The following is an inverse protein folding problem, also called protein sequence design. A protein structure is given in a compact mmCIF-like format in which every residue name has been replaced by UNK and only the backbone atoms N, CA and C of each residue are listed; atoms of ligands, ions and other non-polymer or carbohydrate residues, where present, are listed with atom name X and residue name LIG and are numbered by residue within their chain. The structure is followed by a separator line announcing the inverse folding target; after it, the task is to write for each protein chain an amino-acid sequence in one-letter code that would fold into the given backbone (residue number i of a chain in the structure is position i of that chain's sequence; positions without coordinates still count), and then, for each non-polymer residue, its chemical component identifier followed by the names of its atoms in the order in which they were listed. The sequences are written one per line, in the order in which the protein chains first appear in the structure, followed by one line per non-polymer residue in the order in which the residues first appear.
data_IF_962748248916
#
_entry.id   IF_962748248916
#
_cell.length_a   1.000
_cell.length_b   1.000
_cell.length_c   1.000
_cell.angle_alpha   90.00
_cell.angle_beta   90.00
_cell.angle_gamma   90.00
#
_symmetry.space_group_name_H-M   'P 1'
#
loop_
_entity.id
_entity.type
_entity.pdbx_description
1 polymer ?
#
# COMPACT_ATOMS: atom_id res chain seq x y z
N UNK A 1 15.42 -14.25 9.50
CA UNK A 1 14.16 -14.04 9.33
C UNK A 1 14.28 -12.99 8.42
N UNK A 2 14.15 -12.03 8.70
CA UNK A 2 14.05 -10.64 7.49
C UNK A 2 15.33 -11.11 6.53
N UNK A 3 16.66 -11.72 6.04
CA UNK A 3 17.39 -11.64 5.26
C UNK A 3 16.40 -12.87 4.38
N UNK A 4 15.99 -14.04 4.88
CA UNK A 4 15.15 -15.51 4.58
C UNK A 4 14.14 -14.72 3.23
N UNK A 5 13.51 -14.21 4.06
CA UNK A 5 12.15 -13.32 3.38
C UNK A 5 12.50 -12.53 2.38
N UNK A 6 13.56 -11.24 2.59
CA UNK A 6 14.01 -10.88 1.29
C UNK A 6 14.78 -12.06 0.18
N UNK A 7 15.76 -12.68 0.40
CA UNK A 7 16.14 -13.67 -0.51
C UNK A 7 14.52 -14.66 -0.90
N UNK A 8 13.79 -14.65 -0.28
CA UNK A 8 12.19 -15.71 -0.94
C UNK A 8 11.89 -14.61 -1.98
N UNK A 9 11.55 -13.04 -1.83
CA UNK A 9 11.14 -12.51 -2.69
C UNK A 9 11.78 -12.33 -3.93
N UNK A 10 13.38 -11.84 -3.83
CA UNK A 10 14.16 -12.28 -5.11
C UNK A 10 14.00 -13.46 -6.16
N UNK A 11 14.13 -14.85 -5.01
CA UNK A 11 13.55 -15.80 -5.57
C UNK A 11 12.29 -15.65 -6.38
N UNK A 12 11.01 -15.36 -5.69
CA UNK A 12 9.97 -15.46 -6.12
C UNK A 12 9.73 -14.30 -7.28
N UNK A 13 10.30 -13.50 -7.46
CA UNK A 13 10.92 -12.37 -8.87
C UNK A 13 11.36 -13.24 -9.86
N UNK A 14 12.46 -14.29 -9.82
CA UNK A 14 13.07 -14.91 -10.84
C UNK A 14 14.36 -14.02 -10.80
N UNK A 15 14.97 -13.51 -9.91
CA UNK A 15 16.37 -13.26 -10.30
C UNK A 15 17.36 -14.50 -9.81
N UNK A 16 16.77 -15.24 -8.79
CA UNK A 16 17.56 -17.19 -8.99
C UNK A 16 16.52 -18.23 -9.22
N UNK A 17 16.98 -19.33 -9.21
CA UNK A 17 15.79 -20.10 -8.85
C UNK A 17 16.53 -21.35 -8.21
N UNK A 18 15.67 -22.37 -8.01
CA UNK A 18 16.54 -23.43 -7.55
C UNK A 18 16.18 -24.25 -8.77
N UNK A 19 17.71 -25.22 -8.39
CA UNK A 19 17.80 -25.99 -9.95
C UNK A 19 17.00 -27.09 -9.75
N UNK A 20 16.88 -27.59 -8.52
CA UNK A 20 16.15 -29.15 -8.37
C UNK A 20 14.46 -28.65 -9.40
N UNK A 21 14.09 -29.80 -9.26
CA UNK A 21 12.48 -30.22 -9.53
C UNK A 21 11.77 -29.44 -8.84
N UNK A 22 11.59 -28.71 -7.51
CA UNK A 22 11.05 -27.67 -6.82
C UNK A 22 9.97 -27.16 -7.77
N UNK A 23 8.86 -27.27 -7.36
CA UNK A 23 7.65 -26.23 -8.17
C UNK A 23 7.70 -24.90 -7.29
N UNK A 24 8.52 -24.92 -6.15
CA UNK A 24 8.66 -23.73 -5.37
C UNK A 24 9.52 -22.18 -5.44
N UNK A 25 9.10 -21.54 -5.53
CA UNK A 25 10.42 -20.30 -5.77
C UNK A 25 10.76 -19.83 -4.35
N UNK A 26 11.13 -20.88 -3.57
CA UNK A 26 10.93 -20.58 -1.99
C UNK A 26 12.84 -20.96 -1.46
N UNK A 27 13.72 -20.02 -0.80
CA UNK A 27 14.72 -20.55 -0.02
C UNK A 27 14.74 -21.13 0.40
N UNK A 28 15.49 -22.33 0.92
CA UNK A 28 15.44 -23.54 2.19
C UNK A 28 16.90 -23.38 2.56
N UNK A 29 17.39 -22.84 3.64
CA UNK A 29 18.06 -23.20 4.81
C UNK A 29 19.08 -24.37 4.92
N UNK A 30 19.40 -25.36 3.42
CA UNK A 30 19.43 -26.19 3.36
C UNK A 30 20.98 -26.48 2.33
N UNK A 31 21.15 -27.48 2.08
CA UNK A 31 22.30 -27.83 0.73
C UNK A 31 21.37 -27.51 -0.51
N UNK A 32 20.17 -26.94 -0.42
CA UNK A 32 19.52 -26.99 -2.01
C UNK A 32 20.58 -25.66 -3.15
N UNK A 33 20.61 -26.03 -4.40
CA UNK A 33 21.65 -25.18 -5.10
C UNK A 33 20.68 -24.06 -5.76
N UNK A 34 20.86 -23.04 -6.01
CA UNK A 34 20.07 -22.06 -6.56
C UNK A 34 21.17 -21.59 -7.88
N UNK A 35 20.38 -21.12 -8.64
CA UNK A 35 21.29 -20.12 -9.61
C UNK A 35 20.75 -19.10 -10.72
N UNK A 36 21.66 -17.88 -10.30
CA UNK A 36 21.49 -17.08 -10.93
C UNK A 36 20.64 -16.94 -12.22
N UNK A 37 19.37 -15.95 -12.21
CA UNK A 37 18.84 -16.06 -13.77
C UNK A 37 19.89 -14.73 -14.40
N UNK A 38 19.89 -15.11 -15.39
CA UNK A 38 20.34 -14.05 -16.82
C UNK A 38 19.67 -12.98 -16.79
N UNK A 39 20.41 -11.55 -16.96
CA UNK A 39 19.33 -10.23 -17.33
C UNK A 39 19.00 -10.51 -17.96
N UNK A 40 18.43 -10.98 -19.33
CA UNK A 40 17.01 -10.46 -19.94
C UNK A 40 16.56 -11.72 -19.67
N UNK A 41 16.03 -12.40 -18.79
CA UNK A 41 14.95 -12.60 -17.90
C UNK A 41 14.71 -11.69 -16.54
N UNK A 42 15.36 -11.24 -16.36
CA UNK A 42 14.92 -10.36 -15.63
C UNK A 42 13.51 -9.46 -15.41
N UNK A 43 12.23 -9.69 -14.31
CA UNK A 43 11.07 -8.64 -14.51
C UNK A 43 12.03 -7.33 -14.88
N UNK A 44 13.07 -6.62 -14.49
CA UNK A 44 13.20 -4.96 -14.86
C UNK A 44 13.42 -4.81 -16.37
N UNK A 45 13.47 -5.62 -17.21
CA UNK A 45 14.19 -5.65 -18.40
C UNK A 45 12.97 -4.91 -19.35
N UNK A 46 11.74 -4.41 -18.63
CA UNK A 46 10.29 -4.10 -19.83
C UNK A 46 10.06 -5.05 -21.00
N UNK A 47 10.92 -6.65 -20.94
CA UNK A 47 10.15 -7.66 -21.65
C UNK A 47 8.94 -7.91 -21.12
N UNK A 48 7.26 -7.45 -21.97
CA UNK A 48 6.24 -8.25 -21.82
C UNK A 48 6.15 -9.90 -21.80
N UNK A 49 6.16 -10.45 -20.68
CA UNK A 49 6.09 -12.19 -21.54
C UNK A 49 4.58 -11.82 -22.34
N UNK A 50 5.07 -12.03 -23.52
CA UNK A 50 4.49 -12.31 -24.42
C UNK A 50 3.02 -13.65 -24.63
N UNK A 51 2.27 -13.83 -25.06
CA UNK A 51 1.40 -15.04 -24.87
C UNK A 51 1.75 -16.05 -26.38
N UNK A 52 2.62 -15.30 -27.19
CA UNK A 52 3.58 -15.79 -28.35
C UNK A 52 5.01 -16.25 -28.41
N UNK A 53 5.46 -15.87 -27.06
CA UNK A 53 6.25 -16.26 -27.04
C UNK A 53 6.65 -17.43 -26.06
N UNK A 54 5.41 -17.58 -25.14
CA UNK A 54 5.07 -18.67 -24.12
C UNK A 54 4.57 -19.97 -25.26
N UNK A 55 3.77 -19.56 -26.21
CA UNK A 55 3.26 -20.92 -27.08
C UNK A 55 4.30 -21.39 -27.50
N UNK A 56 5.35 -20.24 -28.49
CA UNK A 56 6.87 -20.94 -28.90
C UNK A 56 7.40 -21.85 -27.64
N UNK A 57 8.28 -21.19 -26.35
CA UNK A 57 8.27 -22.39 -25.40
C UNK A 57 7.89 -23.53 -25.08
N UNK A 58 6.61 -23.69 -25.06
CA UNK A 58 5.39 -24.71 -24.83
C UNK A 58 5.83 -26.23 -26.33
N UNK A 59 5.55 -25.22 -27.26
CA UNK A 59 5.73 -25.73 -29.05
C UNK A 59 7.36 -26.64 -28.67
N UNK A 60 8.18 -25.57 -28.24
CA UNK A 60 9.69 -26.29 -28.34
C UNK A 60 9.72 -27.48 -27.15
N UNK A 61 9.09 -27.28 -26.38
CA UNK A 61 9.08 -28.49 -25.40
C UNK A 61 8.61 -29.79 -25.30
N UNK A 62 7.03 -29.42 -26.59
CA UNK A 62 6.68 -30.53 -26.51
C UNK A 62 7.14 -31.54 -27.67
N UNK A 63 8.31 -30.52 -28.70
CA UNK A 63 8.58 -31.13 -29.56
C UNK A 63 10.07 -31.72 -29.64
N UNK A 64 10.36 -32.27 -28.20
CA UNK A 64 11.23 -33.15 -27.13
C UNK A 64 10.93 -34.23 -26.74
N UNK A 65 12.10 -34.64 -26.65
CA UNK A 65 11.94 -35.82 -25.26
C UNK A 65 10.98 -35.84 -24.64
N UNK A 66 10.00 -36.58 -24.40
CA UNK A 66 8.85 -36.22 -23.99
C UNK A 66 8.86 -36.97 -22.28
N UNK A 67 9.89 -37.62 -21.54
CA UNK A 67 10.44 -38.16 -20.20
C UNK A 67 10.58 -37.12 -19.68
N UNK A 68 11.74 -36.01 -20.64
CA UNK A 68 12.28 -35.25 -20.02
C UNK A 68 11.67 -33.73 -19.85
N UNK A 69 11.14 -33.71 -20.92
CA UNK A 69 10.49 -32.16 -21.25
C UNK A 69 8.97 -32.44 -21.71
N UNK A 70 8.55 -33.05 -20.99
CA UNK A 70 7.05 -33.19 -20.70
C UNK A 70 6.45 -31.85 -20.30
N UNK A 71 5.02 -31.31 -20.73
CA UNK A 71 4.28 -30.57 -20.01
C UNK A 71 3.46 -31.02 -19.22
N UNK A 72 3.53 -30.16 -17.94
CA UNK A 72 3.02 -30.44 -17.13
C UNK A 72 1.20 -30.25 -17.43
N UNK A 73 0.32 -30.68 -16.47
CA UNK A 73 -0.95 -30.96 -16.94
C UNK A 73 -1.87 -29.18 -17.33
N UNK A 74 -1.42 -28.26 -16.35
CA UNK A 74 -1.17 -27.10 -16.74
C UNK A 74 -1.04 -26.42 -17.95
N UNK A 75 0.34 -26.41 -17.81
CA UNK A 75 0.82 -26.53 -19.30
C UNK A 75 0.41 -26.54 -20.69
N UNK A 76 -0.11 -28.08 -20.59
CA UNK A 76 -0.79 -28.59 -21.59
C UNK A 76 -2.03 -27.97 -21.91
N UNK A 77 -3.23 -27.81 -21.03
CA UNK A 77 -4.14 -26.66 -20.96
C UNK A 77 -3.88 -25.72 -21.71
N UNK A 78 -3.03 -25.16 -21.01
CA UNK A 78 -2.31 -23.68 -21.77
C UNK A 78 -2.00 -23.50 -23.15
N UNK A 79 -1.40 -24.75 -23.35
CA UNK A 79 -1.09 -24.71 -24.76
C UNK A 79 -2.22 -25.14 -25.63
N UNK A 80 -2.94 -25.73 -24.98
CA UNK A 80 -4.27 -26.01 -25.94
C UNK A 80 -5.18 -24.56 -26.08
N UNK A 81 -5.28 -24.11 -25.27
CA UNK A 81 -5.69 -22.70 -24.98
C UNK A 81 -5.26 -22.06 -26.09
N UNK A 82 -3.76 -22.02 -26.28
CA UNK A 82 -3.09 -21.10 -27.24
C UNK A 82 -3.01 -21.35 -28.46
N UNK A 83 -2.94 -22.92 -29.00
CA UNK A 83 -3.48 -23.18 -29.85
C UNK A 83 -4.73 -22.93 -31.00
N UNK A 84 -5.31 -22.66 -30.14
CA UNK A 84 -7.20 -22.00 -30.43
C UNK A 84 -6.50 -20.61 -30.44
N UNK A 85 -6.23 -19.76 -29.97
CA UNK A 85 -6.53 -18.54 -29.64
C UNK A 85 -5.19 -17.85 -30.72
N UNK A 86 -4.23 -18.50 -30.68
CA UNK A 86 -3.01 -17.52 -31.89
C UNK A 86 -3.24 -18.67 -33.66
N UNK A 87 -3.96 -19.09 -33.61
CA UNK A 87 -4.37 -20.55 -34.53
C UNK A 87 -3.74 -19.33 -36.11
N UNK A 88 -4.11 -18.15 -36.22
CA UNK A 88 -3.89 -17.66 -37.61
C UNK A 88 -2.13 -17.07 -36.96
N UNK A 89 -1.27 -17.51 -36.60
CA UNK A 89 0.18 -16.88 -36.15
C UNK A 89 0.65 -18.67 -35.89
N UNK A 90 0.50 -19.69 -35.79
CA UNK A 90 0.32 -20.90 -35.57
C UNK A 90 1.92 -21.85 -36.40
N UNK A 91 1.87 -21.19 -37.62
CA UNK A 91 2.93 -21.81 -38.62
C UNK A 91 4.04 -21.29 -38.08
N UNK A 92 4.20 -19.80 -37.90
CA UNK A 92 5.09 -18.94 -37.60
C UNK A 92 5.89 -19.52 -36.06
N UNK A 93 4.55 -19.84 -35.26
CA UNK A 93 5.11 -20.52 -33.43
C UNK A 93 5.55 -21.81 -34.06
N UNK A 94 5.57 -22.51 -34.60
CA UNK A 94 5.95 -23.60 -35.00
C UNK A 94 7.40 -23.63 -35.75
N UNK A 95 7.85 -22.84 -36.97
CA UNK A 95 8.51 -22.87 -37.29
C UNK A 95 9.87 -22.32 -36.20
N UNK A 96 9.68 -21.40 -35.58
CA UNK A 96 10.04 -20.41 -34.76
C UNK A 96 10.97 -21.67 -33.52
N UNK A 97 9.43 -22.53 -32.81
CA UNK A 97 10.08 -23.37 -31.94
C UNK A 97 11.55 -24.54 -32.39
N UNK A 98 10.94 -24.85 -34.15
CA UNK A 98 11.95 -26.14 -34.38
C UNK A 98 13.21 -24.96 -35.00
N UNK A 99 13.29 -24.09 -35.40
CA UNK A 99 14.73 -23.36 -35.31
C UNK A 99 15.58 -23.33 -34.08
N UNK A 100 14.68 -22.93 -33.39
CA UNK A 100 15.25 -23.39 -31.24
C UNK A 100 15.60 -24.60 -31.21
N UNK A 101 14.93 -25.30 -31.58
CA UNK A 101 15.35 -27.02 -31.33
C UNK A 101 16.46 -26.99 -32.00
N UNK A 102 17.05 -26.56 -33.43
CA UNK A 102 18.04 -27.30 -34.13
C UNK A 102 19.14 -26.42 -34.05
N UNK A 103 18.88 -25.14 -33.70
CA UNK A 103 19.81 -24.44 -32.60
C UNK A 103 20.65 -24.73 -31.47
N UNK A 104 19.75 -25.69 -30.50
CA UNK A 104 19.77 -26.66 -29.48
C UNK A 104 20.96 -26.91 -29.73
N UNK A 105 20.64 -27.73 -31.21
CA UNK A 105 21.83 -29.22 -31.19
C UNK A 105 23.21 -28.99 -31.08
N UNK A 106 23.19 -27.70 -31.78
CA UNK A 106 24.76 -27.50 -31.72
C UNK A 106 25.49 -27.44 -30.53
N UNK A 107 24.78 -26.86 -29.47
CA UNK A 107 25.52 -26.63 -28.04
C UNK A 107 25.94 -27.49 -27.11
N UNK A 108 26.95 -27.06 -26.41
CA UNK A 108 27.31 -28.70 -25.58
C UNK A 108 26.17 -29.07 -24.05
N UNK A 109 26.14 -30.18 -23.71
CA UNK A 109 25.04 -30.23 -22.88
C UNK A 109 25.02 -29.99 -21.90
N UNK A 110 26.15 -29.10 -21.06
CA UNK A 110 26.00 -28.34 -19.81
C UNK A 110 25.08 -26.96 -20.61
N UNK A 111 25.68 -26.54 -21.74
CA UNK A 111 25.05 -25.24 -21.88
C UNK A 111 23.15 -25.19 -22.39
N UNK A 112 23.16 -26.26 -22.55
CA UNK A 112 22.04 -26.90 -22.98
C UNK A 112 20.93 -26.71 -21.74
N UNK A 113 21.03 -27.84 -20.70
CA UNK A 113 20.73 -27.53 -19.12
C UNK A 113 21.07 -26.37 -18.83
N UNK A 114 21.63 -25.59 -19.05
CA UNK A 114 21.64 -24.08 -18.50
C UNK A 114 20.93 -23.11 -18.84
N UNK A 115 20.64 -22.94 -20.21
CA UNK A 115 19.46 -22.40 -21.10
C UNK A 115 18.32 -22.82 -20.69
N UNK A 116 17.66 -24.11 -20.46
CA UNK A 116 16.69 -24.82 -21.05
C UNK A 116 16.22 -24.32 -18.93
N UNK A 117 17.05 -24.46 -18.41
CA UNK A 117 16.45 -24.29 -16.68
C UNK A 117 15.87 -22.38 -16.85
N UNK A 118 16.78 -21.57 -17.55
CA UNK A 118 17.02 -19.67 -16.99
C UNK A 118 15.33 -19.78 -17.47
N UNK A 119 15.17 -20.81 -19.09
CA UNK A 119 14.02 -19.78 -19.42
C UNK A 119 12.83 -20.88 -18.68
N UNK A 120 13.12 -22.11 -18.18
CA UNK A 120 11.63 -22.52 -17.04
C UNK A 120 11.77 -21.43 -15.96
N UNK A 121 12.43 -21.24 -15.70
CA UNK A 121 12.38 -20.49 -14.28
C UNK A 121 11.30 -19.22 -14.90
N UNK A 122 12.29 -18.90 -15.97
CA UNK A 122 11.21 -17.45 -16.59
C UNK A 122 9.46 -17.75 -16.71
N UNK A 123 9.13 -18.44 -17.38
CA UNK A 123 7.99 -18.81 -17.59
C UNK A 123 7.29 -19.26 -16.57
N UNK A 124 7.79 -20.04 -15.28
CA UNK A 124 7.45 -20.24 -13.62
C UNK A 124 6.89 -18.95 -12.97
N UNK A 125 8.05 -18.01 -12.93
CA UNK A 125 7.05 -16.83 -12.51
C UNK A 125 6.24 -15.73 -13.10
N UNK A 126 6.32 -15.76 -14.70
CA UNK A 126 5.22 -15.17 -15.36
C UNK A 126 3.95 -16.07 -15.78
N UNK A 127 3.76 -17.36 -15.86
CA UNK A 127 2.87 -17.95 -16.02
C UNK A 127 2.96 -19.31 -15.02
N UNK A 128 2.80 -18.81 -13.32
CA UNK A 128 2.87 -19.91 -12.39
C UNK A 128 1.72 -20.48 -12.21
N UNK A 129 2.06 -21.75 -11.87
CA UNK A 129 1.33 -23.46 -11.79
C UNK A 129 0.11 -22.76 -10.89
N UNK A 130 -1.06 -22.97 -11.07
CA UNK A 130 -2.41 -23.00 -10.45
C UNK A 130 -1.96 -22.65 -8.80
N UNK A 131 -2.74 -22.23 -7.67
CA UNK A 131 -2.45 -22.22 -6.48
C UNK A 131 -1.00 -21.46 -5.80
N UNK A 132 0.21 -20.87 -7.18
CA UNK A 132 1.09 -20.57 -6.81
C UNK A 132 0.61 -18.64 -6.97
N UNK A 133 1.42 -17.62 -5.79
CA UNK A 133 1.07 -16.40 -5.90
C UNK A 133 2.07 -15.95 -7.29
N UNK A 134 1.40 -14.83 -8.32
CA UNK A 134 1.70 -14.34 -9.24
C UNK A 134 2.32 -13.08 -8.78
N UNK A 135 3.85 -12.64 -8.34
CA UNK A 135 4.47 -11.66 -7.83
C UNK A 135 4.51 -10.57 -9.00
N UNK A 136 3.90 -10.84 -9.95
CA UNK A 136 4.42 -9.65 -11.24
C UNK A 136 2.88 -9.29 -11.26
N UNK A 137 1.88 -9.78 -10.81
CA UNK A 137 0.61 -9.52 -11.29
C UNK A 137 0.70 -7.77 -10.74
N UNK A 138 0.11 -6.96 -11.95
CA UNK A 138 0.07 -5.49 -11.70
C UNK A 138 -1.51 -5.05 -11.17
N UNK A 139 -1.55 -4.50 -9.64
CA UNK A 139 -2.55 -3.83 -9.16
C UNK A 139 -3.78 -3.75 -10.14
N UNK A 140 -5.11 -3.34 -10.25
CA UNK A 140 -5.42 -2.68 -10.63
C UNK A 140 -5.66 -0.96 -10.49
N UNK A 141 -4.98 -0.73 -9.97
CA UNK A 141 -4.43 0.94 -9.99
C UNK A 141 -3.54 1.60 -11.47
N UNK A 142 -3.95 2.20 -11.96
CA UNK A 142 -3.14 2.67 -13.29
C UNK A 142 -2.13 3.51 -12.43
N UNK A 143 -1.03 2.32 -13.40
CA UNK A 143 0.55 3.25 -12.67
C UNK A 143 0.65 4.48 -13.45
N UNK A 144 0.72 5.25 -12.23
CA UNK A 144 1.45 6.88 -12.53
C UNK A 144 2.86 6.85 -12.92
N UNK A 145 3.15 5.99 -12.97
CA UNK A 145 4.96 6.21 -12.96
C UNK A 145 5.21 6.17 -14.37
N UNK A 146 4.43 5.59 -15.57
CA UNK A 146 4.23 5.84 -16.77
C UNK A 146 4.05 6.54 -17.56
N UNK A 147 2.89 7.46 -16.56
CA UNK A 147 2.87 8.46 -16.95
C UNK A 147 3.89 10.08 -16.92
N UNK A 148 4.93 9.67 -16.17
CA UNK A 148 6.00 10.44 -15.64
C UNK A 148 7.23 10.12 -16.67
N UNK A 149 7.09 9.41 -17.30
CA UNK A 149 7.83 8.89 -18.63
C UNK A 149 7.51 9.79 -19.81
N UNK A 150 6.06 10.52 -19.71
CA UNK A 150 5.99 11.31 -20.86
C UNK A 150 6.37 12.37 -20.44
N UNK A 151 7.01 13.02 -21.09
CA UNK A 151 7.97 14.65 -20.93
C UNK A 151 6.97 15.32 -22.01
N UNK A 152 5.78 15.49 -21.33
CA UNK A 152 5.04 16.27 -22.02
C UNK A 152 5.48 17.74 -22.05
N UNK A 153 5.87 18.46 -23.18
CA UNK A 153 5.94 19.65 -23.26
C UNK A 153 4.98 20.36 -22.56
N UNK A 154 5.33 21.37 -21.61
CA UNK A 154 3.95 22.46 -20.53
C UNK A 154 3.38 23.37 -21.80
N UNK A 155 2.40 23.75 -21.38
CA UNK A 155 1.70 24.45 -22.36
C UNK A 155 2.00 25.87 -21.60
N UNK A 156 1.61 27.37 -22.28
CA UNK A 156 1.49 28.36 -21.41
C UNK A 156 0.94 28.23 -19.91
N UNK A 157 -0.63 27.75 -20.15
CA UNK A 157 -1.29 27.95 -18.78
C UNK A 157 -0.54 27.04 -18.08
N UNK A 158 0.21 26.15 -18.52
CA UNK A 158 0.54 24.93 -17.49
C UNK A 158 1.61 26.03 -16.54
N UNK A 159 2.34 26.86 -16.99
CA UNK A 159 3.81 27.44 -16.87
C UNK A 159 2.95 28.49 -15.94
N UNK A 160 1.93 28.98 -16.04
CA UNK A 160 1.10 30.14 -15.29
C UNK A 160 0.60 29.84 -14.25
N UNK A 161 0.07 28.34 -14.24
CA UNK A 161 -0.19 27.57 -12.67
C UNK A 161 0.81 27.27 -11.71
N UNK A 162 2.10 27.17 -12.36
CA UNK A 162 3.00 26.82 -11.93
C UNK A 162 3.84 28.28 -11.01
N UNK A 163 3.25 29.36 -11.69
CA UNK A 163 3.76 30.69 -11.74
C UNK A 163 2.82 30.91 -10.33
N UNK A 164 1.83 30.98 -10.35
CA UNK A 164 0.51 31.25 -9.21
C UNK A 164 0.67 30.93 -8.18
N UNK A 165 1.43 29.28 -8.36
CA UNK A 165 1.52 28.13 -7.14
C UNK A 165 2.42 28.83 -6.36
N UNK A 166 3.99 29.05 -7.16
CA UNK A 166 5.10 29.45 -6.30
C UNK A 166 5.11 30.84 -6.21
N UNK A 167 4.26 31.70 -6.41
CA UNK A 167 4.16 32.98 -5.70
C UNK A 167 3.14 33.14 -4.66
N UNK A 168 2.31 31.89 -4.29
CA UNK A 168 1.57 31.71 -3.74
C UNK A 168 2.35 30.82 -2.36
N UNK A 169 3.35 30.27 -2.35
CA UNK A 169 4.29 29.04 -1.77
C UNK A 169 5.16 30.18 -1.18
N UNK A 170 5.47 31.45 -1.11
CA UNK A 170 6.95 32.54 -1.20
C UNK A 170 6.08 33.04 -0.07
N UNK A 171 4.88 33.57 -0.42
CA UNK A 171 4.08 33.91 0.88
C UNK A 171 3.87 33.40 2.13
N UNK A 172 4.12 31.73 2.35
CA UNK A 172 3.65 31.08 3.21
C UNK A 172 5.11 31.22 4.08
N UNK A 173 4.21 31.82 5.65
CA UNK A 173 5.49 31.61 6.42
C UNK A 173 5.38 30.72 6.39
N UNK A 174 7.34 30.20 7.37
CA UNK A 174 7.60 29.16 7.70
C UNK A 174 8.87 29.18 8.71
N UNK A 175 8.78 27.58 9.88
CA UNK A 175 9.44 27.60 10.48
C UNK A 175 10.66 27.08 10.55
N UNK A 176 11.54 27.36 11.27
CA UNK A 176 13.23 27.28 10.71
C UNK A 176 12.87 25.51 11.42
N UNK A 177 14.10 24.39 10.83
CA UNK A 177 13.70 22.80 11.00
C UNK A 177 13.95 22.44 12.25
N UNK A 178 15.30 23.34 12.82
CA UNK A 178 15.16 22.86 14.38
C UNK A 178 14.32 23.17 15.39
N UNK A 179 13.71 24.10 15.22
CA UNK A 179 12.19 24.34 16.08
C UNK A 179 11.07 23.81 16.04
N UNK A 180 10.78 22.93 14.19
CA UNK A 180 9.77 22.54 14.11
C UNK A 180 10.34 20.81 14.97
N UNK A 181 11.64 20.56 14.55
CA UNK A 181 11.61 19.44 15.61
C UNK A 181 11.75 19.31 16.64
N UNK A 182 12.27 20.70 17.31
CA UNK A 182 11.99 20.56 19.41
C UNK A 182 10.71 20.13 19.49
N UNK A 183 9.93 21.05 18.54
CA UNK A 183 8.77 20.83 18.88
C UNK A 183 7.86 19.60 18.82
N UNK A 184 8.20 18.51 17.59
CA UNK A 184 7.76 17.69 17.46
C UNK A 184 7.97 16.56 18.79
N UNK A 185 9.59 16.96 18.75
CA UNK A 185 10.49 15.71 19.99
C UNK A 185 9.31 16.34 21.24
N UNK A 186 8.90 17.63 21.84
CA UNK A 186 8.36 17.99 22.84
C UNK A 186 7.25 17.38 23.31
N UNK A 187 6.41 17.68 22.10
CA UNK A 187 4.68 16.65 21.71
C UNK A 187 4.94 15.67 21.49
N UNK A 188 6.06 14.29 21.44
CA UNK A 188 5.80 13.15 21.04
C UNK A 188 6.36 12.52 22.87
N UNK A 189 7.44 13.55 23.79
CA UNK A 189 7.57 13.19 25.23
C UNK A 189 6.16 13.88 25.48
N UNK A 190 5.57 14.54 25.57
CA UNK A 190 4.27 14.72 26.53
C UNK A 190 3.16 13.54 26.48
N UNK A 191 2.96 13.24 24.81
CA UNK A 191 2.22 12.04 24.80
C UNK A 191 2.66 11.08 24.73
N UNK A 192 4.06 10.62 25.08
CA UNK A 192 4.36 9.12 25.45
C UNK A 192 3.68 8.29 26.43
N UNK A 193 3.30 8.89 27.56
CA UNK A 193 2.32 7.49 28.62
C UNK A 193 1.06 7.65 27.83
N UNK A 194 0.61 8.58 27.08
CA UNK A 194 -1.03 8.19 26.04
C UNK A 194 -0.48 6.94 25.35
N UNK A 195 0.45 7.01 24.54
CA UNK A 195 0.74 5.99 23.49
C UNK A 195 0.66 4.14 24.32
N UNK A 196 0.06 3.13 23.79
CA UNK A 196 -0.72 2.21 23.99
C UNK A 196 0.57 1.09 23.56
N UNK A 197 1.33 1.58 22.63
CA UNK A 197 2.53 0.99 22.40
C UNK A 197 3.96 1.20 23.30
N UNK A 198 4.16 2.36 23.89
CA UNK A 198 5.37 2.29 24.43
C UNK A 198 5.06 2.62 25.99
N UNK A 199 3.55 2.45 26.47
CA UNK A 199 3.36 2.66 27.62
C UNK A 199 2.48 1.65 28.20
N UNK A 200 2.23 0.60 28.79
CA UNK A 200 1.30 -0.48 28.88
C UNK A 200 0.18 0.64 29.45
N UNK A 201 -1.10 0.37 29.37
CA UNK A 201 -2.44 0.96 29.61
C UNK A 201 -2.68 0.11 30.55
N UNK A 202 -3.59 0.78 31.90
CA UNK A 202 -4.03 0.27 33.12
C UNK A 202 -5.42 0.11 32.90
N UNK A 203 -5.91 -1.02 33.27
CA UNK A 203 -5.32 -2.59 34.37
C UNK A 203 -4.67 -3.32 33.42
N UNK A 204 -5.01 -3.18 32.00
CA UNK A 204 -3.94 -4.15 30.77
C UNK A 204 -4.60 -3.35 29.20
N UNK A 205 -3.79 -3.75 28.45
CA UNK A 205 -3.78 -3.81 26.97
C UNK A 205 -5.02 -4.79 26.39
N UNK A 206 -6.32 -4.59 26.09
CA UNK A 206 -7.25 -5.72 26.01
C UNK A 206 -7.14 -6.42 24.69
N UNK A 207 -6.03 -6.32 23.65
CA UNK A 207 -5.83 -6.76 22.71
C UNK A 207 -4.96 -8.50 23.32
N UNK A 208 -3.75 -8.13 24.31
CA UNK A 208 -3.17 -8.73 24.77
C UNK A 208 -3.56 -9.68 25.82
N UNK A 209 -4.63 -9.35 26.59
CA UNK A 209 -5.56 -9.64 27.56
C UNK A 209 -6.31 -10.48 27.46
N UNK A 210 -7.04 -10.20 26.51
CA UNK A 210 -8.84 -10.63 26.48
C UNK A 210 -10.12 -9.46 27.36
N UNK A 211 -9.72 -9.04 27.82
CA UNK A 211 -9.91 -8.17 29.15
C UNK A 211 -10.40 -6.48 28.94
N UNK A 212 -11.72 -6.50 28.91
CA UNK A 212 -12.05 -5.61 27.71
C UNK A 212 -12.13 -4.29 28.97
N UNK A 213 -11.68 -4.21 30.33
CA UNK A 213 -11.80 -3.24 31.45
C UNK A 213 -11.63 -1.97 31.03
N UNK A 214 -10.07 -2.13 29.92
CA UNK A 214 -9.59 -0.63 29.67
C UNK A 214 -10.62 0.13 29.35
N UNK A 215 -11.20 -0.47 28.16
CA UNK A 215 -12.12 0.45 27.36
C UNK A 215 -13.77 0.65 28.15
N UNK A 216 -14.32 0.00 29.18
CA UNK A 216 -15.09 0.39 29.46
C UNK A 216 -15.21 1.91 30.50
N UNK A 217 -13.56 1.35 31.32
CA UNK A 217 -12.75 3.19 31.81
C UNK A 217 -13.24 4.11 31.23
N UNK A 218 -12.63 3.88 29.45
CA UNK A 218 -12.59 4.94 29.02
C UNK A 218 -13.64 5.20 28.21
N UNK A 219 -14.86 4.78 27.72
CA UNK A 219 -15.95 4.85 26.83
C UNK A 219 -16.33 6.53 26.89
N UNK A 220 -16.37 6.87 25.79
CA UNK A 220 -17.34 7.99 25.36
C UNK A 220 -17.82 8.92 26.28
N UNK A 221 -18.75 8.58 27.18
CA UNK A 221 -19.65 8.80 28.13
C UNK A 221 -19.53 7.63 29.53
N UNK A 222 -19.16 8.32 30.75
CA UNK A 222 -18.40 7.81 31.63
C UNK A 222 -18.96 8.91 32.81
N UNK A 223 -19.84 7.78 34.38
CA UNK A 223 -19.59 9.04 35.47
C UNK A 223 -18.61 9.65 35.58
N UNK A 224 -17.54 8.54 35.60
CA UNK A 224 -15.98 9.49 36.45
C UNK A 224 -15.10 9.09 35.21
N UNK A 225 -14.65 10.08 34.70
CA UNK A 225 -13.34 10.01 33.74
C UNK A 225 -12.31 9.77 34.86
N UNK A 226 -11.15 8.39 33.76
CA UNK A 226 -9.92 8.03 34.48
C UNK A 226 -9.28 9.19 34.83
N UNK A 227 -8.10 9.23 35.87
CA UNK A 227 -7.47 10.69 36.15
C UNK A 227 -6.33 10.83 35.14
N UNK A 228 -5.47 10.42 34.64
CA UNK A 228 -5.00 9.71 32.44
C UNK A 228 -5.89 10.29 31.45
N UNK A 229 -7.22 10.04 32.33
CA UNK A 229 -8.04 10.81 30.98
C UNK A 229 -8.07 12.72 31.11
N UNK A 230 -8.74 12.76 32.36
CA UNK A 230 -8.62 14.09 32.90
C UNK A 230 -7.50 14.76 32.78
N UNK A 231 -6.33 14.59 32.91
CA UNK A 231 -5.18 15.23 32.50
C UNK A 231 -4.47 15.31 31.33
N UNK A 232 -4.75 14.85 30.71
CA UNK A 232 -4.80 14.69 29.08
C UNK A 232 -5.45 15.60 28.49
N UNK A 233 -6.52 16.56 29.28
CA UNK A 233 -7.31 17.51 28.69
C UNK A 233 -6.83 18.85 29.30
N UNK A 234 -5.92 18.74 30.42
CA UNK A 234 -5.09 19.86 30.56
C UNK A 234 -3.32 20.00 29.63
N UNK A 235 -3.11 19.34 28.76
CA UNK A 235 -2.32 19.28 27.59
C UNK A 235 -2.15 20.63 27.31
N UNK A 236 -4.10 20.51 26.05
CA UNK A 236 -3.88 21.70 25.20
C UNK A 236 -5.81 21.56 25.51
N UNK A 237 -6.14 23.23 24.87
CA UNK A 237 -7.32 23.18 25.05
C UNK A 237 -8.40 22.08 23.67
N UNK A 238 -7.28 21.75 22.67
CA UNK A 238 -8.20 20.56 21.84
C UNK A 238 -8.19 19.70 22.17
N UNK A 239 -7.35 18.76 23.13
CA UNK A 239 -7.08 17.72 23.94
C UNK A 239 -8.71 18.09 25.14
N UNK A 240 -8.88 18.89 25.25
CA UNK A 240 -10.35 19.53 26.19
C UNK A 240 -11.53 18.87 25.50
N UNK A 241 -11.56 20.02 24.33
CA UNK A 241 -12.55 19.76 23.85
C UNK A 241 -13.34 19.33 22.60
N UNK A 242 -11.94 18.08 22.40
CA UNK A 242 -12.59 17.03 21.33
C UNK A 242 -12.69 15.67 22.43
N UNK A 243 -12.59 15.88 23.91
CA UNK A 243 -13.39 14.96 24.62
C UNK A 243 -14.81 15.31 24.97
N UNK A 244 -15.87 14.34 24.86
CA UNK A 244 -17.32 14.54 25.09
C UNK A 244 -17.31 14.71 26.40
N UNK A 245 -16.75 14.43 27.71
CA UNK A 245 -16.86 14.36 28.94
C UNK A 245 -15.72 15.93 29.30
N UNK A 246 -14.84 15.84 28.54
CA UNK A 246 -14.05 17.71 28.74
C UNK A 246 -14.70 18.28 28.32
N UNK A 247 -15.83 18.56 27.14
CA UNK A 247 -16.78 19.22 27.07
C UNK A 247 -17.77 19.40 27.64
N UNK A 248 -18.25 18.48 28.61
CA UNK A 248 -19.47 18.71 29.06
C UNK A 248 -18.77 19.11 30.94
N UNK A 249 -18.15 18.83 30.92
CA UNK A 249 -17.12 19.78 32.47
C UNK A 249 -16.81 20.99 32.19
N UNK A 250 -16.23 21.32 31.34
CA UNK A 250 -15.83 22.94 30.58
C UNK A 250 -17.26 23.66 30.33
N UNK A 251 -18.13 23.24 29.91
CA UNK A 251 -19.45 23.81 29.61
C UNK A 251 -20.27 23.88 30.61
N UNK A 252 -20.03 22.82 31.86
CA UNK A 252 -20.94 23.26 33.04
C UNK A 252 -19.86 24.20 33.94
N UNK A 253 -18.00 24.40 33.76
CA UNK A 253 -17.41 25.15 34.41
C UNK A 253 -18.01 26.90 33.74
N UNK A 254 -18.34 26.51 32.49
CA UNK A 254 -18.41 28.18 31.72
C UNK A 254 -20.03 28.34 32.31
N UNK A 255 -21.20 28.14 32.63
CA UNK A 255 -21.93 28.53 32.95
C UNK A 255 -21.58 28.91 34.57
N UNK A 256 -21.12 28.75 35.14
CA UNK A 256 -21.03 28.90 36.80
C UNK A 256 -20.38 30.26 36.79
N UNK A 257 -19.27 30.74 35.42
CA UNK A 257 -18.98 32.06 35.21
C UNK A 257 -19.42 32.76 34.19
N UNK A 258 -20.99 31.90 33.72
CA UNK A 258 -22.06 33.44 33.17
C UNK A 258 -21.56 33.40 31.48
N UNK A 259 -20.50 32.40 30.95
CA UNK A 259 -19.95 32.45 29.90
C UNK A 259 -19.59 31.35 28.75
N UNK A 260 -20.91 30.76 29.25
CA UNK A 260 -21.28 29.40 28.52
C UNK A 260 -21.22 29.35 27.09
N UNK A 261 -21.77 30.75 26.34
CA UNK A 261 -22.28 30.81 25.46
C UNK A 261 -21.20 30.74 24.00
N UNK A 262 -20.02 30.77 24.80
CA UNK A 262 -18.48 30.39 23.74
C UNK A 262 -18.41 29.78 23.07
N UNK A 263 -18.53 28.47 24.31
CA UNK A 263 -18.20 26.84 23.91
C UNK A 263 -20.00 26.77 23.20
N UNK A 264 -20.93 26.90 23.21
CA UNK A 264 -21.87 26.96 22.62
C UNK A 264 -21.86 27.72 21.26
N UNK A 265 -21.68 28.32 20.41
CA UNK A 265 -21.26 28.95 19.68
C UNK A 265 -20.24 28.30 18.53
N UNK A 266 -19.06 27.89 19.54
CA UNK A 266 -18.19 26.75 19.37
C UNK A 266 -18.61 25.50 18.60
N UNK A 267 -18.96 24.97 19.21
CA UNK A 267 -20.26 23.69 19.25
C UNK A 267 -20.78 23.75 17.63
N UNK A 268 -21.89 24.68 18.02
CA UNK A 268 -22.81 25.01 16.93
C UNK A 268 -21.94 24.95 15.40
N UNK A 269 -20.79 25.90 14.92
CA UNK A 269 -20.01 26.05 14.31
C UNK A 269 -19.23 24.76 14.21
N UNK A 270 -19.10 24.46 14.55
CA UNK A 270 -18.24 22.48 14.26
C UNK A 270 -19.50 21.69 13.62
N UNK A 271 -20.63 21.56 14.04
CA UNK A 271 -21.78 20.94 13.65
C UNK A 271 -22.22 21.32 12.68
N UNK A 272 -22.28 22.97 12.10
CA UNK A 272 -22.07 23.49 10.61
C UNK A 272 -20.89 22.87 9.71
N UNK A 273 -19.84 22.82 10.04
CA UNK A 273 -18.76 22.24 8.95
C UNK A 273 -19.26 21.17 8.32
N UNK A 274 -19.01 20.11 9.54
CA UNK A 274 -19.10 18.77 9.43
C UNK A 274 -20.54 18.15 9.02
N UNK A 275 -21.73 18.97 9.27
CA UNK A 275 -23.27 18.85 8.94
C UNK A 275 -23.60 18.72 7.29
N UNK A 276 -24.78 18.02 7.19
CA UNK A 276 -25.58 17.91 5.87
C UNK A 276 -25.15 19.25 5.17
N UNK A 277 -24.56 19.44 3.80
CA UNK A 277 -24.63 20.36 2.98
C UNK A 277 -26.38 21.29 2.56
N UNK A 278 -27.25 20.41 2.64
CA UNK A 278 -28.22 20.80 2.47
C UNK A 278 -29.23 21.20 3.91
N UNK A 279 -28.54 21.46 5.05
CA UNK A 279 -29.07 22.45 6.51
C UNK A 279 -27.93 23.42 6.67
N UNK A 280 -27.08 23.53 5.97
CA UNK A 280 -25.96 24.44 5.95
C UNK A 280 -26.49 26.13 6.07
N UNK A 281 -27.89 26.25 5.19
CA UNK A 281 -28.02 27.88 4.82
C UNK A 281 -29.02 27.77 6.63
N UNK A 282 -29.92 27.13 6.83
CA UNK A 282 -30.96 26.93 7.56
C UNK A 282 -29.78 26.96 8.96
N UNK A 283 -28.95 26.29 9.52
CA UNK A 283 -27.91 26.29 10.68
C UNK A 283 -27.24 27.28 10.63
N UNK A 284 -26.91 28.30 9.59
CA UNK A 284 -26.19 29.40 9.05
C UNK A 284 -27.02 30.65 10.28
N UNK A 285 -28.15 30.41 9.75
CA UNK A 285 -29.35 31.43 10.28
C UNK A 285 -30.05 31.33 12.02
N UNK A 286 -29.99 29.72 12.41
CA UNK A 286 -30.00 29.63 13.60
C UNK A 286 -28.88 30.15 14.42
N UNK A 287 -27.68 30.17 14.04
CA UNK A 287 -26.31 30.03 14.21
C UNK A 287 -26.54 31.80 14.79
N UNK A 288 -26.81 32.93 13.38
CA UNK A 288 -26.91 33.85 13.62
C UNK A 288 -27.96 34.64 14.72
N UNK A 289 -29.44 34.19 14.31
CA UNK A 289 -30.28 34.42 15.38
C UNK A 289 -30.18 34.15 16.93
N UNK A 290 -29.66 32.83 16.90
CA UNK A 290 -29.53 32.23 18.45
C UNK A 290 -28.80 32.83 19.34
N UNK A 291 -27.52 33.64 18.76
CA UNK A 291 -26.50 33.87 19.43
C UNK A 291 -26.42 35.49 19.23
N UNK A 292 -26.37 35.89 18.00
CA UNK A 292 -26.44 37.50 17.98
C UNK A 292 -27.35 38.41 18.01
N UNK A 293 -28.55 38.19 18.15
CA UNK A 293 -30.11 38.44 17.95
C UNK A 293 -29.85 38.77 19.63
N UNK A 294 -29.85 37.75 20.76
CA UNK A 294 -29.98 37.61 22.12
C UNK A 294 -29.09 38.19 22.55
N UNK A 295 -27.58 38.94 22.06
CA UNK A 295 -26.75 39.68 22.14
C UNK A 295 -27.03 41.37 22.38
N UNK A 296 -27.66 41.15 21.09
CA UNK A 296 -28.15 43.12 20.71
C UNK A 296 -28.91 43.16 21.67
N UNK A 297 -30.01 42.47 22.62
CA UNK A 297 -31.34 43.03 23.61
C UNK A 297 -30.89 43.80 24.70
N UNK A 298 -29.53 43.05 25.40
CA UNK A 298 -28.70 43.43 26.06
C UNK A 298 -28.18 44.71 26.58
#
# INVERSE_FOLDING_TARGET
AEAIHLANLLCQYGYFFPVGESRSLIVKDDSSLYRFQTPYYWPSQNHSADTTDYAIYLTKRLSRNKQKHGLEDYELEAYNKLKKALSHKWDFITMQAEEQVKLAKDRKKGDKIVTDSQERAYWRVYRPPPGFTNCLETAPVPDKTNMANRVRKKTVDDLKKDNDFLASAVDRTRQKVSQAAESLLTHSETYYEYDPFLTLPQPSNPWLTDDPTYWSLNDTIVDVPTEKRVRRWGITMEELINDVMGQTEFTAYLRKEFSHENIRFWQAVNELRWGPAASVAENVQNIYEGIFEAWGAL
#
